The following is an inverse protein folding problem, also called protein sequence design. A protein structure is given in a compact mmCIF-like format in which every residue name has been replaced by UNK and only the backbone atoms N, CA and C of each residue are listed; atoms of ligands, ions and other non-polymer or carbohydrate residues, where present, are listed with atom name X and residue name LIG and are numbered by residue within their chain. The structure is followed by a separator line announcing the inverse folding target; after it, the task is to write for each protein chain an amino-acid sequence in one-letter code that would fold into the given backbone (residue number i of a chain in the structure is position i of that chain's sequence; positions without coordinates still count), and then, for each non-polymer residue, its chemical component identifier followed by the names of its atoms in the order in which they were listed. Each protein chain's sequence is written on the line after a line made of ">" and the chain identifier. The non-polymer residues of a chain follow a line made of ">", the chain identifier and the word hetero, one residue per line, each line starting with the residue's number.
data_IF_610389677129
#
_entry.id   IF_610389677129
#
_cell.length_a   1.000
_cell.length_b   1.000
_cell.length_c   1.000
_cell.angle_alpha   90.00
_cell.angle_beta   90.00
_cell.angle_gamma   90.00
#
_symmetry.space_group_name_H-M   'P 1'
#
loop_
_entity.id
_entity.type
_entity.pdbx_description
1 polymer ?
#
# COMPACT_ATOMS: atom_id res chain seq x y z
N UNK A 1 -8.69 23.97 10.77
CA UNK A 1 -10.26 24.59 10.93
C UNK A 1 -11.28 23.82 9.93
N UNK A 2 -11.47 22.29 10.60
CA UNK A 2 -12.66 21.30 10.08
C UNK A 2 -13.88 21.51 10.45
N UNK A 3 -14.34 21.24 9.17
CA UNK A 3 -15.84 21.74 9.37
C UNK A 3 -16.37 20.23 8.77
N UNK A 4 -16.87 19.57 10.05
CA UNK A 4 -17.37 18.41 9.70
C UNK A 4 -19.01 18.39 9.44
N UNK A 5 -19.42 17.49 8.00
CA UNK A 5 -20.86 17.41 7.79
C UNK A 5 -21.60 15.97 8.21
N UNK A 6 -22.50 15.99 9.01
CA UNK A 6 -22.95 14.85 9.67
C UNK A 6 -23.98 14.53 8.79
N UNK A 7 -24.45 13.14 8.45
CA UNK A 7 -25.05 12.64 7.07
C UNK A 7 -25.63 11.81 8.71
N UNK A 8 -26.89 11.92 9.13
CA UNK A 8 -28.14 10.90 9.73
C UNK A 8 -28.59 9.96 8.30
N UNK A 9 -28.52 8.84 8.81
CA UNK A 9 -29.08 7.66 8.31
C UNK A 9 -29.64 7.47 9.18
N UNK A 10 -31.15 6.90 9.03
CA UNK A 10 -32.01 6.41 9.72
C UNK A 10 -32.54 4.97 9.17
N UNK A 11 -31.88 4.61 10.57
CA UNK A 11 -32.75 2.79 10.15
C UNK A 11 -33.28 2.24 11.56
N UNK A 12 -34.30 2.25 11.96
CA UNK A 12 -35.10 1.40 13.12
C UNK A 12 -34.51 1.77 14.22
N UNK A 13 -34.77 2.84 15.00
CA UNK A 13 -35.54 2.96 16.45
C UNK A 13 -34.66 3.31 17.41
N UNK A 14 -33.31 2.87 17.13
CA UNK A 14 -32.53 2.81 18.39
C UNK A 14 -31.30 3.96 18.49
N UNK A 15 -31.27 5.12 18.41
CA UNK A 15 -30.22 6.23 18.15
C UNK A 15 -28.83 5.53 18.93
N UNK A 16 -28.23 4.91 18.66
CA UNK A 16 -26.87 4.87 18.73
C UNK A 16 -25.86 5.52 18.48
N UNK A 17 -25.25 6.76 18.60
CA UNK A 17 -24.47 7.55 18.54
C UNK A 17 -23.33 7.11 18.22
N UNK A 18 -22.96 6.23 16.84
CA UNK A 18 -21.33 5.60 17.05
C UNK A 18 -20.57 7.20 16.20
N UNK A 19 -19.62 7.33 17.78
CA UNK A 19 -18.65 8.13 17.19
C UNK A 19 -17.51 7.39 16.57
N UNK A 20 -17.68 8.11 15.27
CA UNK A 20 -17.11 7.56 14.22
C UNK A 20 -15.47 8.03 13.64
N UNK A 21 -15.15 7.89 14.93
CA UNK A 21 -13.65 7.89 15.21
C UNK A 21 -13.20 6.86 16.46
N UNK A 22 -13.25 5.45 16.55
CA UNK A 22 -12.44 4.59 17.74
C UNK A 22 -10.62 5.00 16.96
N UNK A 23 -10.50 5.77 17.48
CA UNK A 23 -8.83 6.67 17.37
C UNK A 23 -8.55 4.84 17.59
N UNK A 24 -8.17 3.83 16.67
CA UNK A 24 -7.38 2.99 17.49
C UNK A 24 -6.18 3.03 17.09
N UNK A 25 -5.06 2.95 18.29
CA UNK A 25 -3.59 3.48 18.50
C UNK A 25 -2.66 2.77 17.62
N UNK A 26 -2.22 3.18 16.24
CA UNK A 26 -1.66 1.98 15.75
C UNK A 26 -0.25 1.64 16.42
N UNK A 27 -0.54 0.52 16.83
CA UNK A 27 0.15 -0.59 17.69
C UNK A 27 1.58 -0.97 17.29
N UNK A 28 0.85 -1.85 16.18
CA UNK A 28 1.80 -2.76 15.01
C UNK A 28 1.83 -2.27 13.24
N UNK A 29 2.54 -2.46 12.55
CA UNK A 29 2.96 -2.41 11.15
C UNK A 29 1.53 -2.58 10.54
N UNK A 30 1.03 -3.60 10.83
CA UNK A 30 -0.13 -4.63 10.58
C UNK A 30 -1.40 -3.69 10.53
N UNK A 31 -1.24 -2.65 11.71
CA UNK A 31 -2.43 -1.57 11.16
C UNK A 31 -2.34 -0.43 10.16
N UNK A 32 -1.25 -0.32 9.65
CA UNK A 32 -0.98 0.77 8.80
C UNK A 32 -1.61 0.73 7.39
N UNK A 33 -3.23 1.28 7.19
CA UNK A 33 -3.84 1.21 6.70
C UNK A 33 -2.99 1.26 4.73
N UNK A 34 -1.75 1.54 4.51
CA UNK A 34 -0.05 1.68 3.59
C UNK A 34 -0.01 -0.27 3.34
N UNK A 35 0.18 -0.39 4.79
CA UNK A 35 0.59 -2.14 4.76
C UNK A 35 -0.64 -2.94 4.18
N UNK A 36 -1.51 -2.69 5.11
CA UNK A 36 -2.54 -3.46 4.07
C UNK A 36 -3.23 -3.68 2.80
N UNK A 37 -2.91 -2.20 2.09
CA UNK A 37 -2.95 -1.61 0.74
C UNK A 37 -1.93 -2.81 0.30
N UNK A 38 -0.93 -2.50 0.39
CA UNK A 38 0.58 -3.20 -0.20
C UNK A 38 0.72 -4.56 -0.19
N UNK A 39 -0.04 -5.25 1.25
CA UNK A 39 0.41 -6.39 1.24
C UNK A 39 -1.10 -7.27 0.32
N UNK A 40 -1.58 -6.67 -0.33
CA UNK A 40 -3.05 -6.95 -0.62
C UNK A 40 -2.74 -6.48 -2.55
N UNK A 41 -1.58 -6.29 -2.77
CA UNK A 41 -1.55 -5.66 -4.06
C UNK A 41 -0.58 -7.42 -4.17
N UNK A 42 0.26 -7.18 -3.43
CA UNK A 42 1.25 -8.26 -3.24
C UNK A 42 0.44 -9.91 -3.34
N UNK A 43 -0.51 -9.97 -2.71
CA UNK A 43 -1.06 -11.71 -2.52
C UNK A 43 -1.82 -11.40 -4.64
N UNK A 44 -2.65 -9.73 -5.11
CA UNK A 44 -2.81 -10.31 -5.96
C UNK A 44 -1.79 -10.60 -7.27
N UNK A 45 -0.96 -9.76 -7.34
CA UNK A 45 0.31 -10.54 -7.99
C UNK A 45 0.65 -11.72 -8.10
N UNK A 46 1.09 -12.36 -6.51
CA UNK A 46 1.65 -14.20 -6.84
C UNK A 46 0.29 -14.42 -7.12
N UNK A 47 -0.97 -14.38 -6.61
CA UNK A 47 -1.88 -15.76 -7.16
C UNK A 47 -2.57 -15.26 -8.36
N UNK A 48 -2.57 -14.50 -8.93
CA UNK A 48 -3.70 -13.94 -9.93
C UNK A 48 -2.67 -13.44 -11.47
N UNK A 49 -1.46 -12.90 -11.13
CA UNK A 49 -1.17 -11.85 -12.46
C UNK A 49 0.13 -12.64 -12.86
N UNK A 50 1.08 -13.10 -12.09
CA UNK A 50 2.19 -13.83 -12.53
C UNK A 50 2.47 -14.86 -13.19
N UNK A 51 1.29 -15.32 -12.53
CA UNK A 51 0.87 -17.40 -13.03
C UNK A 51 0.35 -17.18 -13.94
N UNK A 52 -0.08 -15.95 -15.01
CA UNK A 52 -0.81 -15.76 -16.34
C UNK A 52 0.62 -15.38 -17.54
N UNK A 53 1.31 -14.98 -16.89
CA UNK A 53 2.85 -14.58 -18.04
C UNK A 53 3.36 -16.06 -18.69
N UNK A 54 3.83 -16.04 -19.82
CA UNK A 54 4.73 -16.47 -20.32
C UNK A 54 5.73 -17.34 -19.61
N UNK A 55 6.41 -18.61 -19.58
CA UNK A 55 6.93 -19.46 -18.60
C UNK A 55 8.59 -18.55 -19.06
N UNK A 56 8.93 -17.99 -20.19
CA UNK A 56 10.03 -17.55 -20.68
C UNK A 56 10.63 -16.19 -19.41
N UNK A 57 9.25 -15.67 -18.95
CA UNK A 57 9.14 -14.74 -18.04
C UNK A 57 9.86 -15.09 -16.46
N UNK A 58 9.76 -16.21 -16.28
CA UNK A 58 9.77 -16.70 -15.21
C UNK A 58 11.20 -16.74 -14.46
N UNK A 59 12.10 -16.10 -14.81
CA UNK A 59 13.72 -15.82 -14.72
C UNK A 59 13.49 -14.33 -14.44
N UNK A 60 12.91 -13.57 -15.27
CA UNK A 60 12.80 -12.29 -15.58
C UNK A 60 11.88 -11.52 -15.09
N UNK A 61 11.04 -10.95 -15.51
CA UNK A 61 9.40 -10.20 -14.93
C UNK A 61 9.20 -10.55 -13.46
N UNK A 62 8.44 -12.12 -13.84
CA UNK A 62 8.16 -12.91 -12.86
C UNK A 62 9.17 -12.62 -11.95
N UNK A 63 10.31 -12.80 -11.68
CA UNK A 63 11.32 -12.82 -10.74
C UNK A 63 11.55 -11.95 -10.45
N UNK A 64 11.61 -10.37 -10.76
CA UNK A 64 11.56 -9.01 -10.37
C UNK A 64 10.30 -8.69 -9.75
N UNK A 65 8.89 -8.79 -10.53
CA UNK A 65 8.08 -8.48 -9.55
C UNK A 65 7.84 -9.18 -8.20
N UNK A 66 7.97 -10.60 -8.26
CA UNK A 66 8.04 -11.59 -6.74
C UNK A 66 8.67 -10.56 -6.11
N UNK A 67 10.10 -10.46 -6.21
CA UNK A 67 10.92 -9.55 -5.18
C UNK A 67 10.58 -8.08 -5.14
N UNK A 68 9.87 -7.29 -5.55
CA UNK A 68 9.81 -5.84 -5.51
C UNK A 68 8.63 -5.89 -4.84
N UNK A 69 7.17 -6.63 -5.34
CA UNK A 69 6.05 -6.57 -4.18
C UNK A 69 5.97 -7.41 -2.64
N UNK A 70 7.27 -8.46 -2.48
CA UNK A 70 7.48 -8.27 -1.28
C UNK A 70 8.71 -7.62 -0.57
N UNK A 71 9.06 -6.94 -0.98
CA UNK A 71 9.90 -5.86 -0.52
C UNK A 71 9.45 -4.71 -0.02
N UNK A 72 8.23 -4.46 -0.58
CA UNK A 72 7.59 -3.24 -0.08
C UNK A 72 6.77 -3.25 0.83
N UNK A 73 6.41 -4.42 1.65
CA UNK A 73 5.63 -4.92 2.43
C UNK A 73 7.04 -4.92 3.87
N UNK A 74 7.82 -5.75 3.69
CA UNK A 74 9.20 -6.49 4.41
C UNK A 74 9.62 -4.85 4.83
N UNK A 75 10.23 -3.80 3.67
CA UNK A 75 10.74 -2.45 4.07
C UNK A 75 9.83 -1.87 4.97
N UNK A 76 8.77 -1.53 4.97
CA UNK A 76 7.35 -1.29 5.93
C UNK A 76 7.23 -1.46 7.14
N UNK A 77 7.69 -3.09 7.51
CA UNK A 77 7.60 -3.23 8.55
C UNK A 77 8.96 -3.34 8.86
N UNK A 78 9.78 -3.26 8.52
CA UNK A 78 10.98 -2.85 9.21
C UNK A 78 11.06 -1.66 9.31
N UNK A 79 10.95 -0.87 8.41
CA UNK A 79 10.89 0.27 9.00
C UNK A 79 10.08 1.22 10.04
N UNK A 80 8.71 0.59 10.15
CA UNK A 80 7.74 0.78 11.40
C UNK A 80 8.56 0.00 12.94
N UNK A 81 9.64 -0.53 13.01
CA UNK A 81 10.24 -1.16 13.71
C UNK A 81 10.91 0.05 14.12
N UNK A 82 11.40 0.57 13.22
CA UNK A 82 12.83 1.70 13.47
C UNK A 82 12.26 3.02 13.34
N UNK A 83 10.83 3.14 13.67
CA UNK A 83 9.87 4.37 13.33
C UNK A 83 10.30 5.58 14.60
N UNK A 84 11.33 5.25 15.30
CA UNK A 84 11.15 6.21 16.50
C UNK A 84 13.03 7.22 15.69
N UNK A 85 13.45 6.40 14.77
CA UNK A 85 14.60 7.05 14.74
C UNK A 85 14.35 7.68 13.18
N UNK A 86 14.01 9.11 13.09
CA UNK A 86 13.41 10.22 11.92
C UNK A 86 13.94 9.57 11.03
N UNK A 87 15.42 9.98 10.69
CA UNK A 87 16.08 9.19 9.53
C UNK A 87 15.81 8.08 8.65
N UNK A 88 16.19 7.29 9.69
CA UNK A 88 15.93 5.67 9.49
C UNK A 88 14.28 5.56 8.52
N UNK A 89 13.51 6.05 9.48
CA UNK A 89 12.00 5.79 8.92
C UNK A 89 11.44 6.53 7.32
N UNK A 90 12.44 7.42 7.78
CA UNK A 90 12.89 8.25 6.11
C UNK A 90 13.35 7.54 5.01
N UNK A 91 14.16 7.21 5.33
CA UNK A 91 14.77 5.93 4.59
C UNK A 91 13.86 4.83 3.91
N UNK A 92 13.31 3.69 5.40
CA UNK A 92 12.31 3.04 4.24
C UNK A 92 11.21 3.08 4.04
N UNK A 93 10.54 4.72 4.58
CA UNK A 93 9.51 4.82 3.62
C UNK A 93 9.87 4.82 2.13
N UNK A 94 10.56 6.10 2.10
CA UNK A 94 11.25 6.60 0.73
C UNK A 94 11.27 4.55 -0.12
N UNK A 95 12.39 3.79 0.77
CA UNK A 95 12.68 2.72 0.19
C UNK A 95 11.31 1.68 -0.71
N UNK A 96 10.49 1.73 0.53
CA UNK A 96 9.09 1.43 -0.18
C UNK A 96 8.61 1.77 -0.96
N UNK A 97 8.66 3.16 -1.20
CA UNK A 97 7.86 4.27 -2.09
C UNK A 97 8.22 3.70 -3.55
N UNK A 98 9.85 3.52 -3.55
CA UNK A 98 10.80 2.91 -4.47
C UNK A 98 10.00 1.52 -5.05
N UNK A 99 10.24 0.60 -4.12
CA UNK A 99 9.59 -0.84 -4.25
C UNK A 99 8.16 -0.56 -4.99
N UNK A 100 7.24 0.57 -4.60
CA UNK A 100 6.01 0.32 -5.00
C UNK A 100 6.02 0.87 -6.41
N UNK A 101 6.81 1.64 -6.78
CA UNK A 101 6.85 2.79 -8.01
C UNK A 101 7.77 1.60 -9.28
N UNK A 102 8.53 1.21 -8.70
CA UNK A 102 8.86 -0.49 -9.58
C UNK A 102 7.50 -1.22 -9.61
N UNK A 103 6.90 -1.71 -9.18
CA UNK A 103 5.69 -3.04 -9.24
C UNK A 103 4.73 -2.03 -10.49
N UNK A 104 4.59 -0.39 -9.85
CA UNK A 104 4.28 0.06 -11.04
C UNK A 104 4.35 -0.02 -12.68
N UNK A 105 5.22 0.20 -12.65
CA UNK A 105 6.26 0.18 -14.30
C UNK A 105 6.24 -1.20 -14.03
N UNK A 106 6.37 -2.25 -13.67
CA UNK A 106 6.20 -3.78 -13.90
C UNK A 106 4.97 -4.20 -14.43
N UNK A 107 3.77 -3.69 -13.66
CA UNK A 107 3.24 -4.24 -14.07
C UNK A 107 2.40 -3.18 -15.43
N UNK A 108 2.71 -2.21 -15.44
CA UNK A 108 2.67 -1.16 -16.69
C UNK A 108 3.37 -1.97 -18.48
N UNK A 109 4.69 -2.66 -17.74
CA UNK A 109 4.86 -3.25 -18.83
C UNK A 109 3.99 -4.43 -19.34
N UNK A 110 3.49 -5.34 -17.96
CA UNK A 110 2.57 -6.41 -18.28
C UNK A 110 1.04 -5.70 -19.14
N UNK A 111 0.84 -4.76 -18.86
CA UNK A 111 -0.61 -4.44 -19.83
C UNK A 111 0.44 -3.84 -21.09
N UNK A 112 1.47 -3.59 -21.24
CA UNK A 112 2.23 -2.96 -22.90
C UNK A 112 2.18 -4.43 -23.46
N UNK A 113 2.68 -5.41 -23.43
CA UNK A 113 3.62 -5.94 -23.92
C UNK A 113 2.68 -7.42 -23.71
N UNK A 114 1.79 -8.19 -23.01
CA UNK A 114 1.49 -9.31 -22.21
C UNK A 114 0.08 -9.25 -21.93
N UNK A 115 -0.86 -8.22 -22.62
CA UNK A 115 -2.18 -7.60 -22.09
C UNK A 115 -3.24 -9.06 -22.32
N UNK A 116 -2.70 -9.92 -22.96
CA UNK A 116 -3.53 -10.52 -23.89
C UNK A 116 -3.67 -12.31 -22.77
N UNK A 117 -2.27 -11.27 -21.93
CA UNK A 117 -2.60 -13.10 -20.88
C UNK A 117 -3.16 -12.81 -19.59
N UNK A 118 -3.13 -11.56 -19.62
CA UNK A 118 -3.69 -11.45 -17.81
C UNK A 118 -4.76 -10.57 -18.22
N UNK A 119 -5.57 -10.77 -16.93
CA UNK A 119 -7.07 -9.72 -16.75
C UNK A 119 -6.38 -7.95 -16.58
N UNK A 120 -6.12 -7.58 -17.41
CA UNK A 120 -6.27 -5.77 -17.70
C UNK A 120 -6.69 -4.85 -16.33
N UNK A 121 -8.41 -5.35 -16.26
CA UNK A 121 -8.83 -4.64 -15.00
C UNK A 121 -8.44 -4.88 -13.91
N UNK A 122 -8.05 -6.21 -13.80
CA UNK A 122 -7.40 -6.42 -12.45
C UNK A 122 -5.83 -5.50 -12.19
N UNK A 123 -5.35 -5.55 -13.37
CA UNK A 123 -4.02 -5.06 -13.07
C UNK A 123 -3.89 -3.35 -13.17
N UNK A 124 -4.54 -2.80 -13.96
CA UNK A 124 -5.21 -1.61 -13.49
C UNK A 124 -5.40 -1.05 -12.16
N UNK A 125 -6.41 -1.93 -11.45
CA UNK A 125 -6.60 -1.68 -10.02
C UNK A 125 -5.43 -2.16 -8.67
N UNK A 126 -4.30 -3.05 -9.51
CA UNK A 126 -3.60 -3.32 -8.33
C UNK A 126 -2.42 -2.33 -8.86
N UNK A 127 -2.33 -1.49 -9.70
CA UNK A 127 -1.51 -0.04 -9.97
C UNK A 127 -1.99 0.59 -9.24
N UNK A 128 -3.68 1.00 -9.68
CA UNK A 128 -4.37 2.26 -8.35
C UNK A 128 -3.65 1.52 -6.99
N UNK A 129 -3.58 0.51 -6.38
CA UNK A 129 -3.40 0.17 -5.27
C UNK A 129 -2.10 0.16 -4.78
N UNK A 130 -1.08 0.30 -5.68
CA UNK A 130 0.26 0.46 -5.44
C UNK A 130 0.39 2.53 -5.34
N UNK A 131 -0.44 3.08 -6.33
CA UNK A 131 -0.34 4.59 -6.58
C UNK A 131 -0.92 4.70 -5.17
N UNK A 132 -1.61 4.08 -4.50
CA UNK A 132 -2.76 5.26 -3.52
C UNK A 132 -2.21 4.70 -2.34
N UNK A 133 -0.92 3.84 -2.24
CA UNK A 133 -0.19 3.39 -1.41
C UNK A 133 1.22 4.41 -0.95
N UNK A 134 1.51 5.00 -2.41
CA UNK A 134 2.90 5.81 -2.27
C UNK A 134 2.08 6.85 -1.83
N UNK A 135 1.03 7.63 -1.84
CA UNK A 135 0.38 8.85 -1.64
C UNK A 135 0.23 8.86 0.13
N UNK A 136 -0.11 7.39 0.25
CA UNK A 136 -0.44 7.39 1.85
C UNK A 136 0.97 7.12 2.52
N UNK A 137 2.04 6.67 1.57
CA UNK A 137 3.25 7.10 2.27
C UNK A 137 3.50 8.49 2.73
N UNK A 138 4.16 9.27 1.30
CA UNK A 138 3.88 10.49 1.54
C UNK A 138 3.08 11.43 2.66
N UNK A 139 2.21 11.08 2.90
CA UNK A 139 1.03 11.58 4.19
C UNK A 139 1.75 11.52 5.76
N UNK A 140 2.00 9.82 5.50
CA UNK A 140 2.52 9.32 6.64
C UNK A 140 3.75 9.84 6.94
N UNK A 141 4.50 9.77 5.98
CA UNK A 141 6.13 10.30 5.92
C UNK A 141 6.19 11.57 6.49
N UNK A 142 4.91 13.03 6.49
CA UNK A 142 4.99 14.44 6.85
C UNK A 142 4.34 13.99 7.93
N UNK A 143 3.08 13.44 8.78
CA UNK A 143 2.69 13.37 9.94
C UNK A 143 3.45 12.42 11.00
N UNK A 144 4.54 12.07 10.37
CA UNK A 144 5.22 11.59 11.45
C UNK A 144 6.55 12.31 11.91
N UNK A 145 6.76 13.56 11.15
CA UNK A 145 7.80 14.49 11.29
C UNK A 145 7.10 15.18 12.41
N UNK A 146 5.90 15.64 12.52
CA UNK A 146 5.41 16.14 13.86
C UNK A 146 5.60 15.27 15.36
N UNK A 147 5.39 14.18 15.18
CA UNK A 147 5.79 12.85 16.14
C UNK A 147 7.31 12.91 16.66
N UNK A 148 7.99 13.20 16.05
CA UNK A 148 9.47 13.45 15.97
C UNK A 148 10.21 14.94 16.27
N UNK A 149 9.41 15.83 16.10
CA UNK A 149 9.27 17.38 16.80
C UNK A 149 8.77 17.81 17.83
N UNK A 150 7.57 17.04 18.40
CA UNK A 150 7.09 17.02 19.83
C UNK A 150 7.26 16.31 20.73
N UNK A 151 8.55 16.00 20.36
CA UNK A 151 9.81 15.15 21.64
C UNK A 151 11.03 16.15 21.82
#
# INVERSE_FOLDING_TARGET
>A
MKIVASIIVIRNGKSKMESRNSFNPMRTFQDLHVYQNLFKAMIIVHTKIICRLPKEEQFDLVSQMRRSSKAATALLAEGFAKRYHRRHWQKYLHDTMGESNEMIHHLSVVLSIYNSYVNQVLCKETIDLYDKSCRQLTKLANSWKDFHEEK
#
